data_IF_076972080522
#
_entry.id   IF_076972080522
#
_cell.length_a   1.000
_cell.length_b   1.000
_cell.length_c   1.000
_cell.angle_alpha   90.00
_cell.angle_beta   90.00
_cell.angle_gamma   90.00
#
_symmetry.space_group_name_H-M   'P 1'
#
loop_
_entity.id
_entity.type
_entity.pdbx_description
1 polymer ?
#
# COMPACT_ATOMS: atom_id res chain seq x y z
N UNK A 1 -11.71 2.09 -0.03
CA UNK A 1 -11.26 3.07 1.14
C UNK A 1 -9.69 2.63 2.27
N UNK A 2 -10.95 1.68 2.89
CA UNK A 2 -10.21 1.53 4.05
C UNK A 2 -8.47 0.13 3.42
N UNK A 3 -8.66 0.00 2.40
CA UNK A 3 -8.40 -1.72 1.81
C UNK A 3 -7.05 -0.61 1.17
N UNK A 4 -7.21 0.23 0.73
CA UNK A 4 -5.90 0.98 0.09
C UNK A 4 -5.02 1.38 1.13
N UNK A 5 -6.05 2.24 2.43
CA UNK A 5 -5.08 2.19 3.36
C UNK A 5 -4.55 1.13 3.80
N UNK A 6 -4.73 -0.11 4.29
CA UNK A 6 -3.93 -1.01 4.71
C UNK A 6 -2.70 -1.66 4.34
N UNK A 7 -3.08 -1.27 2.75
CA UNK A 7 -1.25 -1.58 1.87
C UNK A 7 -0.56 -0.68 2.40
N UNK A 8 -0.84 0.61 1.89
CA UNK A 8 -0.25 1.41 2.22
C UNK A 8 0.50 2.27 3.60
N UNK A 9 -0.59 1.61 4.76
CA UNK A 9 0.13 1.32 6.03
C UNK A 9 0.92 0.52 6.21
N UNK A 10 1.32 -1.07 5.53
CA UNK A 10 1.46 -1.81 5.82
C UNK A 10 3.16 -1.92 5.53
N UNK A 11 3.19 -1.20 4.14
CA UNK A 11 4.36 -1.11 3.39
C UNK A 11 4.98 0.35 3.93
N UNK A 12 4.55 1.35 4.71
CA UNK A 12 5.08 2.20 5.42
C UNK A 12 5.41 1.57 6.72
N UNK A 13 5.18 0.78 7.35
CA UNK A 13 5.46 0.54 8.73
C UNK A 13 6.87 -1.19 8.29
N UNK A 14 6.68 -1.01 7.04
CA UNK A 14 7.51 -2.32 7.41
C UNK A 14 8.15 -1.91 5.77
N UNK A 15 9.42 -1.38 5.96
CA UNK A 15 10.51 -0.91 4.74
C UNK A 15 10.59 -1.71 4.19
N UNK A 16 11.39 -1.57 2.92
CA UNK A 16 11.56 -2.59 1.75
C UNK A 16 10.51 -3.15 0.64
N UNK A 17 11.18 -3.95 0.09
CA UNK A 17 10.32 -4.42 -0.96
C UNK A 17 9.90 -6.19 -0.63
N UNK A 18 8.69 -6.23 -0.95
CA UNK A 18 7.80 -6.92 -0.83
C UNK A 18 7.13 -8.07 -2.14
N UNK A 19 6.98 -9.28 -1.89
CA UNK A 19 6.70 -9.87 -2.94
C UNK A 19 5.02 -9.61 -3.18
N UNK A 20 4.35 -9.60 -4.03
CA UNK A 20 3.35 -9.40 -4.17
C UNK A 20 2.55 -11.05 -3.19
N UNK A 21 2.89 -11.98 -3.31
CA UNK A 21 2.21 -13.24 -2.41
C UNK A 21 2.36 -12.40 -0.93
N UNK A 22 3.54 -11.98 -0.73
CA UNK A 22 3.83 -11.79 0.66
C UNK A 22 2.66 -10.42 1.30
N UNK A 23 2.92 -9.22 0.22
CA UNK A 23 2.21 -7.96 0.78
C UNK A 23 0.66 -8.72 0.82
N UNK A 24 -0.44 -9.63 -0.45
CA UNK A 24 -1.45 -9.61 -0.54
C UNK A 24 -1.46 -10.57 0.97
N UNK A 25 -0.94 -11.03 1.54
CA UNK A 25 -1.12 -12.21 2.89
C UNK A 25 -1.12 -11.06 3.85
N UNK A 26 -0.22 -10.41 4.07
CA UNK A 26 -0.01 -9.94 5.20
C UNK A 26 -0.36 -8.48 5.22
N UNK A 27 -0.96 -7.89 4.18
CA UNK A 27 -1.72 -6.50 4.40
C UNK A 27 -3.10 -6.48 3.91
N UNK A 28 -3.96 -7.15 3.33
CA UNK A 28 -5.20 -7.08 3.15
C UNK A 28 -5.84 -8.51 3.18
N UNK A 29 -7.04 -8.72 3.16
CA UNK A 29 -7.76 -9.89 2.70
C UNK A 29 -9.07 -10.03 1.94
N UNK A 30 -8.48 -9.33 0.71
CA UNK A 30 -8.74 -9.28 -0.92
C UNK A 30 -8.68 -10.61 -1.06
N UNK A 31 -9.40 -11.05 -2.46
CA UNK A 31 -8.93 -12.34 -2.97
C UNK A 31 -7.30 -11.28 -3.50
N UNK A 32 -7.13 -12.27 -4.45
CA UNK A 32 -5.83 -12.20 -5.40
C UNK A 32 -6.07 -11.51 -6.63
N UNK A 33 -7.11 -11.54 -7.22
CA UNK A 33 -7.73 -10.96 -8.32
C UNK A 33 -8.20 -9.30 -7.81
N UNK A 34 -8.36 -8.73 -6.88
CA UNK A 34 -8.82 -7.83 -6.08
C UNK A 34 -7.38 -7.26 -5.64
N UNK A 35 -6.84 -7.61 -5.12
CA UNK A 35 -5.70 -7.19 -5.01
C UNK A 35 -5.07 -6.72 -6.05
N UNK A 36 -4.33 -7.60 -6.85
CA UNK A 36 -3.97 -7.40 -8.26
C UNK A 36 -4.69 -5.95 -8.93
N UNK A 37 -5.90 -5.71 -9.06
CA UNK A 37 -6.12 -4.84 -9.40
C UNK A 37 -5.94 -3.33 -8.27
N UNK A 38 -6.07 -3.72 -7.22
CA UNK A 38 -5.62 -2.42 -6.33
C UNK A 38 -3.94 -1.71 -6.15
N UNK A 39 -3.59 -3.19 -6.58
CA UNK A 39 -2.19 -2.67 -6.93
C UNK A 39 -1.53 -2.21 -7.98
N UNK A 40 -2.36 -2.26 -9.16
CA UNK A 40 -2.30 -1.54 -10.22
C UNK A 40 -2.33 -0.09 -10.70
N UNK A 41 -3.61 0.14 -9.78
CA UNK A 41 -4.29 1.23 -9.63
C UNK A 41 -3.22 2.02 -8.95
N UNK A 42 -2.57 1.52 -7.88
CA UNK A 42 -1.44 2.68 -6.96
C UNK A 42 -0.45 2.65 -7.73
N UNK A 43 0.26 1.72 -8.73
CA UNK A 43 1.00 1.75 -9.26
C UNK A 43 0.88 2.66 -10.12
N UNK A 44 -0.68 3.03 -11.10
CA UNK A 44 -0.49 4.19 -11.49
C UNK A 44 -0.33 5.24 -11.15
N UNK A 45 -1.04 5.61 -10.10
CA UNK A 45 -1.27 6.96 -9.33
C UNK A 45 0.45 6.91 -8.54
N UNK A 46 1.65 6.34 -8.61
CA UNK A 46 2.56 6.67 -8.33
C UNK A 46 2.73 6.31 -6.79
N UNK A 47 1.52 5.82 -6.35
CA UNK A 47 2.16 5.35 -4.61
C UNK A 47 3.25 4.32 -4.14
N UNK A 48 3.14 2.97 -4.98
CA UNK A 48 3.73 2.44 -4.69
C UNK A 48 4.80 1.90 -6.28
N UNK A 49 6.07 1.41 -6.03
CA UNK A 49 7.15 0.40 -6.92
C UNK A 49 6.90 -0.36 -7.36
N UNK A 50 7.25 -1.51 -8.54
CA UNK A 50 7.58 -2.68 -8.18
C UNK A 50 8.57 -3.17 -8.89
N UNK A 51 9.74 -3.51 -8.67
CA UNK A 51 11.06 -4.16 -8.76
C UNK A 51 11.51 -5.67 -9.06
N UNK A 52 12.44 -5.90 -9.42
CA UNK A 52 13.08 -7.25 -9.53
C UNK A 52 13.00 -7.65 -8.01
N UNK A 53 13.52 -6.67 -6.96
CA UNK A 53 13.41 -7.19 -5.62
C UNK A 53 11.49 -6.86 -5.07
N UNK A 54 10.81 -6.63 -5.17
CA UNK A 54 8.97 -6.80 -4.64
C UNK A 54 8.70 -5.03 -5.05
N UNK A 55 7.39 -5.36 -4.06
CA UNK A 55 7.07 -3.73 -4.01
C UNK A 55 7.16 -3.16 -2.93
N UNK A 56 7.12 -1.85 -3.22
CA UNK A 56 7.32 -0.82 -1.60
C UNK A 56 6.88 0.14 -1.59
N UNK A 57 6.76 1.29 -0.96
CA UNK A 57 6.53 2.30 -1.05
C UNK A 57 6.73 3.79 -1.72
N UNK A 58 5.92 4.02 -2.62
CA UNK A 58 6.90 5.05 -3.16
C UNK A 58 7.05 6.59 -2.36
N UNK A 59 7.75 7.55 -2.45
CA UNK A 59 7.85 8.81 -1.98
C UNK A 59 6.13 9.37 -1.93
N UNK A 60 5.80 9.25 -3.56
CA UNK A 60 4.21 10.26 -3.29
C UNK A 60 3.79 9.16 -2.46
N UNK A 61 3.45 7.69 -2.11
CA UNK A 61 2.75 6.94 -1.81
C UNK A 61 3.18 7.56 0.20
N UNK A 62 4.42 7.60 0.30
CA UNK A 62 4.05 7.99 1.92
C UNK A 62 3.60 9.11 2.26
N UNK A 63 3.97 9.91 1.11
CA UNK A 63 3.46 11.73 1.61
C UNK A 63 1.45 11.04 1.34
N UNK A 64 0.80 10.49 0.84
CA UNK A 64 -0.04 9.99 0.60
C UNK A 64 -0.52 9.68 1.85
N UNK A 65 -0.26 8.74 2.77
CA UNK A 65 -0.17 7.81 4.52
C UNK A 65 -0.41 8.91 4.79
N UNK A 66 0.64 9.46 5.07
CA UNK A 66 0.69 10.30 6.14
C UNK A 66 -0.30 11.25 6.40
N UNK A 67 -0.88 11.92 5.26
CA UNK A 67 -2.00 13.10 4.84
C UNK A 67 -2.89 12.01 5.32
N UNK A 68 -3.36 11.10 4.78
CA UNK A 68 -4.70 10.37 5.44
C UNK A 68 -4.39 10.11 7.00
N UNK A 69 -3.32 9.63 7.22
CA UNK A 69 -3.14 9.66 8.81
C UNK A 69 -3.45 11.03 9.57
N UNK A 70 -2.69 11.60 9.05
CA UNK A 70 -3.34 13.39 10.24
C UNK A 70 -4.80 13.56 9.94
N UNK A 71 -5.89 13.44 8.59
CA UNK A 71 -6.95 13.56 8.86
C UNK A 71 -7.58 12.27 9.65
N UNK A 72 -7.41 11.62 9.92
CA UNK A 72 -8.40 9.98 11.00
C UNK A 72 -8.46 10.28 11.88
N UNK A 73 -7.38 10.68 12.48
CA UNK A 73 -7.36 10.32 14.03
C UNK A 73 -7.66 11.14 14.96
N UNK A 74 -8.23 12.19 14.16
CA UNK A 74 -8.83 13.79 14.72
C UNK A 74 -10.05 13.84 15.31
N UNK A 75 -10.65 12.01 14.71
CA UNK A 75 -11.65 12.10 15.11
C UNK A 75 -12.07 11.15 16.57
N UNK A 76 -10.91 10.58 16.79
CA UNK A 76 -10.67 10.21 18.05
C UNK A 76 -10.31 11.28 19.15
#
# INVERSE_FOLDING_TARGET
VQIRFEILEFLFYNAGAHSRTNLWRHATQLSYDDFQKYLEYMKSKGLVEESDQGIRLAPTGKEVYLKLRETLPSIL
#
